data_IF_675835410671
#
_entry.id   IF_675835410671
#
_cell.length_a   1.000
_cell.length_b   1.000
_cell.length_c   1.000
_cell.angle_alpha   90.00
_cell.angle_beta   90.00
_cell.angle_gamma   90.00
#
_symmetry.space_group_name_H-M   'P 1'
#
loop_
_entity.id
_entity.type
_entity.pdbx_description
1 polymer ?
#
# COMPACT_ATOMS: atom_id res chain seq x y z
N UNK A 1 8.97 -19.20 -7.33
CA UNK A 1 9.49 -17.56 -6.75
C UNK A 1 8.32 -16.85 -5.66
N UNK A 2 8.91 -16.42 -4.71
CA UNK A 2 7.79 -16.12 -3.97
C UNK A 2 7.23 -14.58 -4.61
N UNK A 3 5.69 -14.06 -4.69
CA UNK A 3 4.75 -13.10 -5.08
C UNK A 3 5.12 -12.19 -4.08
N UNK A 4 5.88 -11.04 -4.44
CA UNK A 4 5.88 -9.79 -3.73
C UNK A 4 4.35 -8.74 -3.64
N UNK A 5 4.17 -8.33 -2.69
CA UNK A 5 3.33 -7.15 -2.73
C UNK A 5 3.84 -6.11 -2.05
N UNK A 6 3.57 -4.80 -2.74
CA UNK A 6 3.15 -3.29 -2.20
C UNK A 6 1.66 -3.64 -1.02
N UNK A 7 2.75 -2.94 0.34
CA UNK A 7 1.93 -3.23 1.63
C UNK A 7 1.02 -1.87 1.83
N UNK A 8 0.11 -1.37 1.60
CA UNK A 8 -0.36 -0.04 1.48
C UNK A 8 -1.00 0.79 2.86
N UNK A 9 -1.09 -0.78 3.95
CA UNK A 9 -1.58 -0.66 5.21
C UNK A 9 -0.90 -1.59 6.20
N UNK A 10 -0.91 -1.14 7.31
CA UNK A 10 -0.04 -2.70 8.25
C UNK A 10 -1.18 -3.16 8.24
N UNK A 11 -0.84 -4.80 8.21
CA UNK A 11 -1.54 -5.70 8.56
C UNK A 11 -1.18 -6.79 9.85
N UNK A 12 -2.34 -6.84 10.77
CA UNK A 12 -1.99 -7.82 11.62
C UNK A 12 -2.98 -9.20 11.36
N UNK A 13 -2.38 -10.20 10.97
CA UNK A 13 -3.29 -11.20 10.56
C UNK A 13 -2.47 -12.33 11.27
N UNK A 14 -2.98 -13.83 11.40
CA UNK A 14 -2.45 -15.36 11.70
C UNK A 14 -2.74 -15.68 10.42
N UNK A 15 -2.02 -16.23 9.51
CA UNK A 15 -1.81 -17.13 8.04
C UNK A 15 -2.03 -18.06 8.16
N UNK A 16 -2.09 -18.49 9.23
CA UNK A 16 -2.40 -20.43 9.39
C UNK A 16 -3.46 -20.23 10.55
N UNK A 17 -4.68 -21.06 10.64
CA UNK A 17 -5.48 -21.57 11.97
C UNK A 17 -4.43 -21.90 13.21
N UNK A 18 -4.38 -21.06 14.27
CA UNK A 18 -3.38 -21.49 15.15
C UNK A 18 -1.82 -21.08 15.06
N UNK A 19 -2.03 -20.45 13.83
CA UNK A 19 -0.37 -20.07 14.11
C UNK A 19 0.00 -18.59 14.46
N UNK A 20 1.61 -18.34 14.71
CA UNK A 20 2.08 -17.17 14.96
C UNK A 20 1.35 -15.85 14.78
N UNK A 21 0.36 -14.97 15.04
CA UNK A 21 0.57 -13.55 14.36
C UNK A 21 1.26 -13.12 13.81
N UNK A 22 1.89 -12.75 12.42
CA UNK A 22 1.86 -11.55 12.00
C UNK A 22 1.79 -10.17 11.57
N UNK A 23 2.69 -9.39 11.69
CA UNK A 23 3.18 -8.06 11.28
C UNK A 23 3.37 -7.69 9.92
N UNK A 24 2.65 -7.25 9.42
CA UNK A 24 3.60 -6.99 7.54
C UNK A 24 2.86 -5.80 8.35
N UNK A 25 4.30 -4.61 8.00
CA UNK A 25 4.22 -2.85 8.08
C UNK A 25 4.06 -2.33 6.59
N UNK A 26 2.68 -1.36 6.38
CA UNK A 26 2.99 -0.54 4.97
C UNK A 26 4.15 0.09 4.60
N UNK A 27 4.84 -0.35 3.67
CA UNK A 27 5.99 0.02 3.00
C UNK A 27 5.76 0.04 1.38
N UNK A 28 6.48 0.82 0.95
CA UNK A 28 6.16 1.37 -0.65
C UNK A 28 7.04 0.25 -1.13
N UNK A 29 7.76 -0.75 -0.64
CA UNK A 29 8.78 -1.61 -1.23
C UNK A 29 8.16 -2.79 -0.97
N UNK A 30 8.29 -3.78 -2.36
CA UNK A 30 7.84 -4.92 -2.71
C UNK A 30 8.29 -6.11 -1.35
N UNK A 31 7.54 -6.43 -0.66
CA UNK A 31 7.35 -7.13 0.46
C UNK A 31 7.10 -8.67 0.56
N UNK A 32 7.22 -9.27 0.75
CA UNK A 32 6.53 -11.04 0.85
C UNK A 32 5.45 -11.23 1.99
N UNK A 33 4.45 -11.20 1.19
CA UNK A 33 2.75 -11.59 1.77
C UNK A 33 2.52 -13.04 1.98
N UNK A 34 2.27 -13.63 3.64
CA UNK A 34 1.86 -14.90 3.36
C UNK A 34 0.73 -15.43 2.28
N UNK A 35 0.86 -16.41 1.01
CA UNK A 35 0.08 -16.89 0.33
C UNK A 35 -1.70 -16.61 0.52
N UNK A 36 -1.88 -17.42 2.27
CA UNK A 36 -3.40 -17.66 2.69
C UNK A 36 -3.62 -16.34 3.16
N UNK A 37 -3.25 -15.24 3.50
CA UNK A 37 -3.44 -13.70 3.51
C UNK A 37 -3.43 -13.29 2.19
N UNK A 38 -2.96 -13.43 0.96
CA UNK A 38 -2.42 -13.15 -0.39
C UNK A 38 -4.19 -12.13 -0.49
N UNK A 39 -5.39 -13.57 -1.02
CA UNK A 39 -6.39 -13.15 -1.22
C UNK A 39 -6.87 -12.41 -1.10
N UNK A 40 -7.31 -12.68 0.73
CA UNK A 40 -8.33 -11.54 1.30
C UNK A 40 -7.71 -10.12 1.37
N UNK A 41 -6.54 -9.68 1.13
CA UNK A 41 -5.67 -8.72 0.87
C UNK A 41 -6.05 -8.02 -0.02
N UNK A 42 -5.67 -8.48 -1.22
CA UNK A 42 -6.02 -8.13 -2.54
C UNK A 42 -7.54 -7.83 -3.20
N UNK A 43 -8.35 -8.78 -2.44
CA UNK A 43 -10.25 -8.48 -2.33
C UNK A 43 -9.98 -7.25 -1.94
N UNK A 44 -9.57 -7.09 -0.75
CA UNK A 44 -9.66 -5.24 0.35
C UNK A 44 -9.17 -4.47 -0.12
N UNK A 45 -8.01 -4.55 -1.19
CA UNK A 45 -7.18 -3.50 -1.61
C UNK A 45 -6.32 -2.92 -1.28
N UNK A 46 -6.06 -3.57 -0.24
CA UNK A 46 -4.95 -3.23 1.10
C UNK A 46 -3.21 -3.61 0.56
N UNK A 47 -3.56 -4.60 -0.17
CA UNK A 47 -1.79 -5.09 -0.83
C UNK A 47 -2.19 -5.16 -2.47
N UNK A 48 -1.30 -4.78 -3.31
CA UNK A 48 -0.94 -4.99 -4.68
C UNK A 48 0.30 -5.38 -5.17
N UNK A 49 0.29 -6.62 -6.23
CA UNK A 49 1.37 -7.08 -7.01
C UNK A 49 2.62 -6.35 -7.41
N UNK A 50 3.80 -6.48 -6.48
CA UNK A 50 4.82 -5.66 -7.21
C UNK A 50 5.25 -6.32 -8.25
N UNK A 51 5.51 -5.88 -9.75
CA UNK A 51 5.48 -6.12 -10.88
C UNK A 51 4.74 -5.86 -11.79
N UNK A 52 2.88 -5.76 -11.37
CA UNK A 52 2.61 -4.70 -12.36
C UNK A 52 2.90 -3.27 -12.55
N UNK A 53 3.66 -3.52 -13.35
CA UNK A 53 3.65 -1.24 -13.54
C UNK A 53 3.04 -0.78 -13.03
N UNK A 54 2.14 -0.30 -12.49
CA UNK A 54 1.70 0.66 -11.59
C UNK A 54 2.03 2.14 -12.35
N UNK A 55 1.66 2.34 -13.83
CA UNK A 55 1.34 3.41 -14.43
C UNK A 55 0.31 3.86 -13.56
N UNK A 56 0.20 4.74 -12.93
CA UNK A 56 -0.70 5.51 -12.13
C UNK A 56 -1.18 4.89 -10.64
N UNK A 57 -0.94 5.76 -9.76
CA UNK A 57 -1.14 6.93 -8.87
C UNK A 57 -0.39 6.86 -7.82
N UNK A 58 0.39 8.55 -7.90
CA UNK A 58 1.11 8.75 -6.52
C UNK A 58 -0.35 9.06 -6.08
N UNK A 59 -1.01 7.93 -4.86
CA UNK A 59 -1.74 8.36 -3.55
C UNK A 59 -0.41 8.91 -3.01
N UNK A 60 -0.25 9.79 -3.26
CA UNK A 60 0.31 10.51 -2.24
C UNK A 60 -1.11 11.30 -0.87
N UNK A 61 -1.22 10.77 -0.22
CA UNK A 61 -2.66 10.93 1.02
C UNK A 61 -0.89 11.77 1.68
N UNK A 62 -0.77 12.74 1.56
CA UNK A 62 0.02 14.42 2.13
C UNK A 62 -1.62 15.10 1.74
N UNK A 63 -2.01 15.40 2.93
CA UNK A 63 -3.25 16.38 3.36
C UNK A 63 -2.36 17.36 3.18
N UNK A 64 -2.76 18.69 2.22
CA UNK A 64 -2.95 19.86 2.32
C UNK A 64 -3.20 20.85 0.87
N UNK A 65 -4.62 21.03 1.46
CA UNK A 65 -4.96 22.41 0.64
C UNK A 65 -4.74 22.73 -0.93
N UNK A 66 -6.39 22.85 -1.53
CA UNK A 66 -7.03 23.48 -2.16
C UNK A 66 -6.61 24.86 -1.63
N UNK A 67 -6.30 25.82 -2.54
CA UNK A 67 -6.38 27.71 -2.60
C UNK A 67 -5.25 28.27 -3.14
N UNK A 68 -6.03 28.66 -4.40
CA UNK A 68 -5.28 29.81 -5.11
C UNK A 68 -4.02 30.10 -5.51
N UNK A 69 -3.27 29.48 -6.19
CA UNK A 69 -2.28 30.88 -7.08
C UNK A 69 -3.12 32.30 -7.46
N UNK A 70 -3.03 32.81 -6.83
CA UNK A 70 -2.91 34.52 -7.34
C UNK A 70 -1.75 35.39 -7.25
N UNK A 71 -1.39 34.85 -8.54
CA UNK A 71 -0.63 35.98 -9.35
C UNK A 71 -0.58 37.30 -9.25
N UNK A 72 -0.25 38.33 -8.48
CA UNK A 72 -0.09 39.84 -8.94
C UNK A 72 1.40 40.35 -8.55
N UNK A 73 2.46 40.47 -9.57
CA UNK A 73 3.64 41.04 -9.39
C UNK A 73 3.29 42.92 -9.70
N UNK A 74 4.03 43.32 -8.74
CA UNK A 74 5.03 44.61 -8.67
C UNK A 74 3.52 45.58 -9.24
N UNK A 75 3.05 46.50 -8.60
CA UNK A 75 3.13 48.06 -8.66
C UNK A 75 3.76 49.07 -7.76
#
# INVERSE_FOLDING_TARGET
MAKQYIVKTTIHGIPKAGGKKVVIKSSPEPQDVPAALVKELLDRGVIEEAGVTAKAKPDADNTQQDGTGDDNSGD
#
